data_IF_679745103573
#
_entry.id   IF_679745103573
#
_cell.length_a   1.000
_cell.length_b   1.000
_cell.length_c   1.000
_cell.angle_alpha   90.00
_cell.angle_beta   90.00
_cell.angle_gamma   90.00
#
_symmetry.space_group_name_H-M   'P 1'
#
loop_
_entity.id
_entity.type
_entity.pdbx_description
1 polymer ?
#
# COMPACT_ATOMS: atom_id res chain seq x y z
N UNK A 1 -17.14 -19.37 3.19
CA UNK A 1 -15.58 -19.25 3.29
C UNK A 1 -15.14 -17.87 3.91
N UNK A 2 -14.66 -17.48 5.09
CA UNK A 2 -14.78 -16.10 5.30
C UNK A 2 -13.46 -15.71 4.90
N UNK A 3 -13.49 -14.73 3.84
CA UNK A 3 -12.67 -13.37 3.33
C UNK A 3 -11.45 -13.07 4.69
N UNK A 4 -10.78 -14.00 5.16
CA UNK A 4 -9.97 -13.04 6.79
C UNK A 4 -8.88 -12.20 6.29
N UNK A 5 -8.51 -11.91 4.54
CA UNK A 5 -7.35 -11.22 4.72
C UNK A 5 -7.61 -9.44 4.87
N UNK A 6 -9.21 -9.01 4.45
CA UNK A 6 -9.27 -7.49 4.28
C UNK A 6 -9.60 -7.14 5.28
N UNK A 7 -10.11 -7.67 7.01
CA UNK A 7 -9.49 -6.49 8.03
C UNK A 7 -8.21 -5.72 8.88
N UNK A 8 -7.37 -6.64 8.15
CA UNK A 8 -5.96 -5.97 8.45
C UNK A 8 -5.48 -4.96 7.82
N UNK A 9 -6.25 -4.93 6.31
CA UNK A 9 -5.67 -3.93 5.64
C UNK A 9 -6.27 -2.11 5.86
N UNK A 10 -7.93 -2.67 6.20
CA UNK A 10 -8.79 -1.84 6.56
C UNK A 10 -8.09 -0.42 7.67
N UNK A 11 -8.40 0.48 7.20
CA UNK A 11 -7.76 2.03 7.74
C UNK A 11 -7.22 2.85 7.09
N UNK A 12 -6.65 4.37 7.48
CA UNK A 12 -5.94 4.75 6.64
C UNK A 12 -4.28 4.79 7.40
N UNK A 13 -3.22 4.57 6.25
CA UNK A 13 -1.75 4.43 6.34
C UNK A 13 -1.08 5.72 5.98
N UNK A 14 0.08 5.64 6.28
CA UNK A 14 0.91 7.15 5.76
C UNK A 14 2.19 6.45 5.62
N UNK A 15 2.77 6.84 4.69
CA UNK A 15 4.39 6.52 4.00
C UNK A 15 5.26 7.39 4.55
N UNK A 16 6.36 7.45 4.65
CA UNK A 16 7.36 8.52 4.90
C UNK A 16 7.11 9.72 4.37
N UNK A 17 6.48 10.06 2.91
CA UNK A 17 6.19 11.44 2.27
C UNK A 17 5.37 11.94 2.75
N UNK A 18 4.75 11.12 4.13
CA UNK A 18 3.24 11.92 4.31
C UNK A 18 1.96 11.70 3.68
N UNK A 19 2.29 11.17 2.38
CA UNK A 19 1.19 10.41 1.48
C UNK A 19 0.42 9.44 2.19
N UNK A 20 -0.87 9.18 1.72
CA UNK A 20 -2.26 8.97 2.81
C UNK A 20 -2.84 7.95 1.56
N UNK A 21 -3.02 6.77 2.36
CA UNK A 21 -3.56 5.53 1.52
C UNK A 21 -5.28 5.04 2.52
N UNK A 22 -6.25 5.24 2.09
CA UNK A 22 -7.41 4.58 2.97
C UNK A 22 -8.12 3.32 2.63
N UNK A 23 -8.14 2.61 2.81
CA UNK A 23 -8.94 1.13 2.64
C UNK A 23 -10.19 1.04 3.44
N UNK A 24 -11.28 0.76 3.05
CA UNK A 24 -12.86 0.83 4.02
C UNK A 24 -13.69 0.07 4.07
N UNK A 25 -13.94 -0.88 4.65
CA UNK A 25 -14.81 -1.98 5.18
C UNK A 25 -15.53 -1.75 3.37
N UNK A 26 -16.26 -1.04 3.03
CA UNK A 26 -17.07 -1.56 1.89
C UNK A 26 -16.19 -1.21 0.51
N UNK A 27 -15.01 -2.42 0.24
CA UNK A 27 -14.12 -1.91 -0.61
C UNK A 27 -14.05 -0.58 -1.22
N UNK A 28 -13.82 0.60 -1.19
CA UNK A 28 -13.56 1.48 -1.54
C UNK A 28 -12.14 2.40 -0.81
N UNK A 29 -11.76 2.83 -1.49
CA UNK A 29 -10.65 3.48 -1.18
C UNK A 29 -10.28 4.99 -1.63
N UNK A 30 -9.45 5.46 -0.88
CA UNK A 30 -8.66 6.66 -1.24
C UNK A 30 -7.35 6.48 -1.31
N UNK A 31 -6.83 6.48 -2.80
CA UNK A 31 -5.43 6.37 -3.48
C UNK A 31 -5.21 7.64 -4.40
N UNK A 32 -3.93 8.27 -3.46
CA UNK A 32 -4.01 9.14 -4.58
C UNK A 32 -4.85 10.41 -4.54
N UNK A 33 -5.39 10.72 -5.93
CA UNK A 33 -6.17 11.85 -6.13
C UNK A 33 -7.43 11.42 -6.43
N UNK A 34 -8.19 9.65 -6.22
CA UNK A 34 -8.84 9.12 -6.68
C UNK A 34 -9.43 8.81 -4.95
N UNK A 35 -10.38 9.11 -4.75
CA UNK A 35 -11.11 8.80 -3.65
C UNK A 35 -12.35 7.91 -4.01
N UNK A 36 -12.74 7.47 -4.86
CA UNK A 36 -13.47 6.61 -4.99
C UNK A 36 -12.68 4.90 -5.82
N UNK A 37 -11.50 5.18 -5.46
CA UNK A 37 -11.03 3.97 -6.04
C UNK A 37 -11.46 2.34 -5.42
N UNK A 38 -11.09 1.35 -6.12
CA UNK A 38 -11.73 0.04 -5.16
C UNK A 38 -10.86 -0.37 -4.99
N UNK A 39 -10.47 -1.29 -4.09
CA UNK A 39 -9.74 -2.19 -3.39
C UNK A 39 -10.05 -3.60 -2.91
N UNK A 40 -9.13 -4.82 -3.25
CA UNK A 40 -9.44 -6.03 -2.65
C UNK A 40 -8.08 -6.72 -1.99
N UNK A 41 -7.78 -7.47 -0.94
CA UNK A 41 -6.97 -7.79 -0.38
C UNK A 41 -6.98 -9.72 -0.11
N UNK A 42 -6.47 -10.32 -0.56
CA UNK A 42 -6.24 -11.72 -0.89
C UNK A 42 -4.78 -12.40 -0.22
N UNK A 43 -4.69 -13.19 1.27
CA UNK A 43 -3.41 -13.36 1.58
C UNK A 43 -2.10 -12.09 1.64
N UNK A 44 -1.20 -12.33 0.34
CA UNK A 44 -0.33 -11.32 0.46
C UNK A 44 -0.44 -10.23 -0.52
N UNK A 45 -1.76 -10.29 -0.89
CA UNK A 45 -1.57 -9.59 -2.62
C UNK A 45 -2.70 -8.53 -2.23
N UNK A 46 -2.54 -6.82 -2.60
CA UNK A 46 -3.42 -5.98 -2.51
C UNK A 46 -3.56 -5.48 -3.65
N UNK A 47 -4.77 -5.63 -4.42
CA UNK A 47 -5.27 -5.21 -5.39
C UNK A 47 -6.08 -3.62 -5.51
N UNK A 48 -5.83 -2.72 -6.17
CA UNK A 48 -6.07 -1.13 -5.78
C UNK A 48 -7.08 -0.76 -7.68
N UNK A 49 -8.38 -0.67 -8.02
CA UNK A 49 -8.27 -0.16 -9.05
C UNK A 49 -8.73 1.09 -8.68
N UNK A 50 -7.60 2.07 -9.25
CA UNK A 50 -7.63 3.67 -9.72
C UNK A 50 -7.79 4.31 -10.63
N UNK A 51 -8.70 5.39 -10.87
CA UNK A 51 -8.52 6.29 -11.84
C UNK A 51 -7.79 7.66 -12.06
N UNK A 52 -6.64 7.56 -12.58
CA UNK A 52 -5.53 8.70 -12.72
C UNK A 52 -6.12 9.20 -14.48
N UNK A 53 -7.06 10.43 -14.29
CA UNK A 53 -6.90 11.90 -15.25
C UNK A 53 -7.69 11.07 -16.84
N UNK A 54 -9.05 9.89 -16.22
CA UNK A 54 -9.51 9.12 -16.67
C UNK A 54 -9.16 7.72 -17.48
N UNK A 55 -8.30 7.27 -17.14
CA UNK A 55 -7.65 6.26 -17.25
C UNK A 55 -7.34 5.23 -15.69
N UNK A 56 -8.13 4.09 -16.35
CA UNK A 56 -8.12 3.00 -14.86
C UNK A 56 -6.68 2.28 -14.73
N UNK A 57 -6.26 2.32 -13.75
CA UNK A 57 -5.12 1.63 -13.82
C UNK A 57 -5.65 0.50 -12.43
N UNK A 58 -5.49 -0.69 -12.73
CA UNK A 58 -4.89 -1.64 -11.67
C UNK A 58 -3.57 -1.64 -11.27
N UNK A 59 -3.44 -1.64 -9.74
CA UNK A 59 -2.37 -2.10 -9.31
C UNK A 59 -2.17 -3.10 -8.68
N UNK A 60 -1.34 -4.19 -8.12
CA UNK A 60 -0.79 -5.32 -7.60
C UNK A 60 -0.34 -5.15 -6.88
N UNK A 61 0.01 -5.24 -5.49
CA UNK A 61 0.73 -4.97 -4.70
C UNK A 61 1.34 -6.23 -3.69
N UNK A 62 2.73 -6.35 -3.72
CA UNK A 62 2.68 -7.68 -2.47
C UNK A 62 2.88 -6.94 -1.42
N UNK A 63 2.02 -7.47 -0.31
CA UNK A 63 1.91 -6.76 1.10
C UNK A 63 1.88 -7.96 1.98
N UNK A 64 2.64 -7.30 3.30
CA UNK A 64 2.55 -8.29 4.23
C UNK A 64 2.19 -6.99 5.85
N UNK A 65 2.26 -7.62 6.71
CA UNK A 65 1.50 -6.28 7.83
C UNK A 65 1.75 -7.04 9.35
N UNK A 66 2.59 -5.73 9.95
CA UNK A 66 3.03 -6.53 11.24
C UNK A 66 2.06 -6.73 12.24
N UNK A 67 3.27 -7.85 13.32
CA UNK A 67 1.85 -8.50 13.89
C UNK A 67 0.96 -7.97 14.85
N UNK A 68 1.23 -6.51 14.97
CA UNK A 68 0.32 -5.40 15.77
C UNK A 68 -0.78 -5.16 14.82
N UNK A 69 -0.79 -5.29 13.46
CA UNK A 69 -1.40 -4.75 12.19
C UNK A 69 -1.35 -3.30 12.31
N UNK A 70 -0.27 -2.50 12.96
CA UNK A 70 0.15 -1.21 12.34
C UNK A 70 1.19 -0.79 11.82
N UNK A 71 2.15 -1.80 11.21
CA UNK A 71 2.98 -1.23 9.79
C UNK A 71 2.36 -2.03 8.72
N UNK A 72 2.37 -1.69 7.97
CA UNK A 72 2.51 -2.72 6.63
C UNK A 72 3.55 -2.23 5.36
N UNK A 73 4.22 -3.00 5.21
CA UNK A 73 5.24 -3.27 3.71
C UNK A 73 4.06 -3.48 2.21
N UNK A 74 4.59 -2.89 1.19
CA UNK A 74 4.18 -3.06 0.10
C UNK A 74 5.32 -2.83 -0.86
N UNK A 75 4.89 -3.59 -1.96
CA UNK A 75 5.66 -3.44 -3.08
C UNK A 75 4.84 -3.89 -4.73
N UNK A 76 4.86 -2.88 -5.32
CA UNK A 76 4.03 -2.83 -6.86
C UNK A 76 5.11 -3.72 -7.86
N UNK A 77 3.88 -4.96 -7.85
CA UNK A 77 4.54 -6.35 -8.15
C UNK A 77 3.61 -6.23 -10.21
N UNK A 78 2.66 -5.64 -10.00
CA UNK A 78 2.15 -5.35 -11.24
C UNK A 78 1.18 -3.56 -11.62
N UNK A 79 1.63 -2.74 -12.63
CA UNK A 79 0.22 -1.73 -12.58
C UNK A 79 0.15 -1.97 -14.22
N UNK A 80 -1.19 -1.68 -14.49
CA UNK A 80 -1.84 -2.02 -15.67
C UNK A 80 -3.08 -1.07 -15.88
N UNK A 81 -2.58 -0.52 -17.45
CA UNK A 81 -4.12 0.44 -18.07
C UNK A 81 -4.98 -0.47 -18.10
N UNK A 82 -6.25 0.10 -18.33
CA UNK A 82 -7.11 -0.93 -18.74
C UNK A 82 -7.17 -1.35 -20.45
N UNK A 83 -6.23 -1.11 -20.89
CA UNK A 83 -5.70 -1.71 -21.91
C UNK A 83 -4.81 -2.92 -22.02
N UNK A 84 -4.27 -3.04 -20.74
CA UNK A 84 -3.33 -4.10 -20.56
C UNK A 84 -2.19 -3.65 -20.62
N UNK A 85 -1.41 -2.57 -20.65
CA UNK A 85 -0.27 -2.36 -20.88
C UNK A 85 0.50 -2.34 -19.37
N UNK A 86 1.51 -3.17 -19.17
CA UNK A 86 1.95 -2.94 -18.14
C UNK A 86 3.41 -2.24 -17.93
N UNK A 87 3.34 -1.65 -16.67
CA UNK A 87 4.41 -0.33 -16.51
C UNK A 87 5.00 -0.77 -15.19
N UNK A 88 5.67 -1.74 -15.06
CA UNK A 88 6.48 -2.16 -14.15
C UNK A 88 7.20 -2.77 -15.08
N UNK A 89 7.83 -3.48 -16.09
CA UNK A 89 8.34 -3.47 -17.05
C UNK A 89 8.92 -2.39 -17.73
N UNK A 90 8.65 -1.32 -17.28
CA UNK A 90 8.87 -0.26 -18.95
C UNK A 90 10.50 0.58 -18.30
N UNK A 91 11.35 0.83 -19.21
CA UNK A 91 12.36 1.34 -19.04
C UNK A 91 12.71 2.25 -18.05
N UNK A 92 13.21 1.97 -16.95
CA UNK A 92 13.49 3.21 -16.42
C UNK A 92 12.63 3.05 -14.58
N UNK A 93 11.49 2.53 -14.61
CA UNK A 93 10.59 2.18 -13.40
C UNK A 93 11.42 0.96 -12.55
N UNK A 94 11.75 1.07 -11.29
CA UNK A 94 12.35 0.76 -10.79
C UNK A 94 11.35 0.24 -9.23
N UNK A 95 10.58 -0.77 -9.40
CA UNK A 95 10.22 -1.09 -8.18
C UNK A 95 10.50 -0.88 -6.64
N UNK A 96 10.22 0.03 -5.82
CA UNK A 96 10.79 -0.06 -4.39
C UNK A 96 10.08 -0.33 -3.58
N UNK A 97 10.44 -0.85 -2.22
CA UNK A 97 9.16 -1.25 -1.16
C UNK A 97 8.95 0.09 -0.50
N UNK A 98 7.94 0.24 0.06
CA UNK A 98 7.53 1.19 1.00
C UNK A 98 7.19 0.82 2.30
N UNK A 99 7.26 0.94 3.23
CA UNK A 99 6.82 1.13 4.56
C UNK A 99 5.70 1.95 4.87
N UNK A 100 4.70 1.50 5.45
CA UNK A 100 3.26 2.32 5.97
C UNK A 100 3.00 2.22 6.87
N UNK A 101 2.62 3.26 8.18
CA UNK A 101 2.32 3.29 9.24
C UNK A 101 0.56 3.53 9.41
N UNK A 102 0.18 2.68 10.03
CA UNK A 102 -1.25 2.92 10.68
C UNK A 102 -1.44 3.99 11.18
N UNK A 103 -2.42 4.89 11.00
CA UNK A 103 -2.73 6.43 11.15
C UNK A 103 -3.14 6.94 13.07
N UNK A 104 -3.75 5.50 13.14
CA UNK A 104 -3.52 5.76 15.32
C UNK A 104 -2.13 5.64 15.78
N UNK A 105 -1.48 5.48 14.49
CA UNK A 105 0.06 5.38 15.83
C UNK A 105 0.75 6.69 14.98
N UNK A 106 0.68 6.95 13.31
CA UNK A 106 1.11 7.82 12.41
C UNK A 106 0.31 9.03 12.13
N UNK A 107 -0.32 9.06 12.99
CA UNK A 107 -1.32 10.70 12.59
C UNK A 107 -0.87 12.02 12.18
N UNK A 108 0.71 11.97 12.03
CA UNK A 108 1.06 13.16 11.50
C UNK A 108 2.76 12.48 10.92
N UNK A 109 3.21 12.98 9.92
CA UNK A 109 4.66 12.59 9.62
C UNK A 109 5.83 12.67 10.55
N UNK A 110 5.73 13.84 11.84
CA UNK A 110 6.77 13.77 12.96
C UNK A 110 5.87 12.48 13.51
N UNK A 111 4.93 11.97 13.84
CA UNK A 111 4.67 10.64 14.39
C UNK A 111 5.25 9.73 13.61
N UNK A 112 5.30 9.48 12.34
CA UNK A 112 5.62 8.42 11.48
C UNK A 112 7.13 8.35 12.19
N UNK A 113 7.80 9.38 11.87
CA UNK A 113 9.47 9.02 11.83
C UNK A 113 9.93 8.95 13.69
N UNK A 114 8.62 9.05 14.41
CA UNK A 114 8.95 8.68 16.08
C UNK A 114 8.34 6.99 15.93
N UNK A 115 8.03 6.45 15.38
CA UNK A 115 7.72 4.98 15.36
C UNK A 115 8.45 4.16 14.28
N UNK A 116 8.63 4.62 13.13
CA UNK A 116 9.15 3.90 12.31
C UNK A 116 10.71 2.87 12.54
N UNK A 117 10.97 3.48 13.75
CA UNK A 117 12.34 2.33 13.68
C UNK A 117 11.85 1.43 14.70
N UNK A 118 10.40 1.24 15.26
CA UNK A 118 9.85 0.27 16.22
C UNK A 118 9.63 -1.22 15.31
N UNK A 119 9.66 -0.95 14.12
CA UNK A 119 9.06 -1.96 12.79
C UNK A 119 10.31 -2.51 11.99
N UNK A 120 11.39 -1.76 12.09
CA UNK A 120 12.53 -2.23 11.08
C UNK A 120 13.00 -3.89 11.69
N UNK A 121 12.70 -4.34 12.69
CA UNK A 121 13.00 -5.93 12.72
C UNK A 121 11.34 -6.72 12.47
N UNK A 122 10.83 -6.17 11.88
CA UNK A 122 9.54 -6.95 11.41
C UNK A 122 9.72 -6.96 9.72
N UNK A 123 10.67 -5.97 8.95
CA UNK A 123 10.66 -5.67 7.44
C UNK A 123 10.66 -7.47 6.75
N UNK A 124 9.85 -7.25 5.93
CA UNK A 124 10.13 -8.87 5.44
C UNK A 124 11.07 -8.70 4.38
N UNK A 125 11.59 -9.82 4.20
CA UNK A 125 12.92 -10.08 3.48
C UNK A 125 12.87 -10.08 2.05
N UNK A 126 11.99 -9.74 1.49
CA UNK A 126 11.78 -9.14 -0.14
C UNK A 126 11.47 -7.58 0.04
N UNK A 127 11.80 -7.20 1.12
CA UNK A 127 11.40 -5.74 1.14
C UNK A 127 12.38 -4.89 1.88
N UNK A 128 13.44 -4.67 0.34
CA UNK A 128 14.86 -3.73 0.35
C UNK A 128 14.18 -2.31 1.15
N UNK A 129 14.22 -1.74 2.24
CA UNK A 129 13.97 -0.51 2.38
C UNK A 129 14.97 0.79 1.99
N UNK A 130 15.45 0.53 0.57
CA UNK A 130 16.70 1.42 0.39
C UNK A 130 17.00 2.53 1.09
N UNK A 131 17.64 2.20 2.34
CA UNK A 131 18.51 3.15 3.54
C UNK A 131 18.58 4.53 2.41
N UNK A 132 18.13 5.37 2.99
CA UNK A 132 17.79 6.75 2.31
C UNK A 132 19.47 7.47 3.04
#
# INVERSE_FOLDING_TARGET
>A
MANQGGAAVEGTWMNDQGQRFTFREDSTAAWEDDRSAQWSHSGDELVVLANHQGTDFTHTLQVEISEDGRAMWWLPTSIQDNDGTEYTDAPGYNPSCSMLIKSDVASTLDKYYANDDSYLDETPNWCDLENE
#
